data_IF_483543251918
#
_entry.id   IF_483543251918
#
_cell.length_a   1.000
_cell.length_b   1.000
_cell.length_c   1.000
_cell.angle_alpha   90.00
_cell.angle_beta   90.00
_cell.angle_gamma   90.00
#
_symmetry.space_group_name_H-M   'P 1'
#
loop_
_entity.id
_entity.type
_entity.pdbx_description
1 polymer ?
#
# COMPACT_ATOMS: atom_id res chain seq x y z
N UNK A 1 60.52 -5.60 -1.78
CA UNK A 1 59.92 -6.53 -1.06
C UNK A 1 59.33 -6.85 0.56
N UNK A 2 59.47 -5.63 1.23
CA UNK A 2 58.69 -5.43 2.42
C UNK A 2 57.43 -4.46 2.30
N UNK A 3 57.54 -3.43 0.95
CA UNK A 3 56.03 -2.74 0.77
C UNK A 3 55.01 -3.84 0.35
N UNK A 4 55.45 -4.64 -0.57
CA UNK A 4 54.86 -5.81 -1.05
C UNK A 4 54.09 -6.77 -0.36
N UNK A 5 54.67 -6.92 0.65
CA UNK A 5 53.90 -7.55 1.97
C UNK A 5 52.92 -6.81 2.81
N UNK A 6 53.32 -5.44 3.24
CA UNK A 6 52.60 -4.63 3.41
C UNK A 6 50.93 -4.22 3.02
N UNK A 7 51.71 -3.92 1.39
CA UNK A 7 49.78 -3.86 0.69
C UNK A 7 49.24 -5.48 0.66
N UNK A 8 49.58 -6.56 0.70
CA UNK A 8 48.89 -8.04 0.89
C UNK A 8 48.15 -7.90 1.84
N UNK A 9 49.11 -7.56 3.18
CA UNK A 9 48.13 -7.71 4.74
C UNK A 9 46.90 -6.77 4.85
N UNK A 10 47.01 -5.38 3.98
CA UNK A 10 45.96 -4.57 3.97
C UNK A 10 45.00 -4.45 3.41
N UNK A 11 45.13 -5.43 1.85
CA UNK A 11 44.37 -6.05 1.33
C UNK A 11 42.67 -6.66 1.85
N UNK A 12 43.01 -7.89 2.68
CA UNK A 12 41.98 -8.49 3.62
C UNK A 12 41.44 -7.49 4.48
N UNK A 13 41.91 -6.30 5.65
CA UNK A 13 41.46 -6.04 6.24
C UNK A 13 40.09 -4.66 5.37
N UNK A 14 40.80 -4.22 4.62
CA UNK A 14 39.79 -3.67 3.48
C UNK A 14 39.16 -3.81 2.63
N UNK A 15 38.89 -5.25 2.22
CA UNK A 15 37.84 -6.17 1.95
C UNK A 15 37.04 -6.38 3.26
N UNK A 16 37.54 -6.80 4.01
CA UNK A 16 36.59 -6.77 5.58
C UNK A 16 35.75 -5.78 5.67
N UNK A 17 36.52 -4.86 5.90
CA UNK A 17 35.86 -3.63 6.12
C UNK A 17 34.51 -2.91 4.85
N UNK A 18 34.86 -3.18 3.64
CA UNK A 18 33.95 -3.34 2.88
C UNK A 18 32.65 -4.06 2.53
N UNK A 19 33.15 -5.41 2.98
CA UNK A 19 32.00 -6.19 3.39
C UNK A 19 31.26 -5.68 4.62
N UNK A 20 31.51 -5.28 5.64
CA UNK A 20 31.11 -4.92 6.99
C UNK A 20 29.87 -3.29 6.40
N UNK A 21 30.47 -2.50 5.50
CA UNK A 21 29.87 -1.45 5.26
C UNK A 21 28.56 -1.82 4.39
N UNK A 22 28.99 -2.99 3.33
CA UNK A 22 27.90 -3.11 2.64
C UNK A 22 26.76 -3.75 3.51
N UNK A 23 26.93 -5.16 4.11
CA UNK A 23 26.27 -5.55 5.56
C UNK A 23 25.34 -4.21 6.23
N UNK A 24 25.99 -2.98 6.65
CA UNK A 24 25.57 -2.09 7.07
C UNK A 24 24.51 -1.00 6.66
N UNK A 25 24.47 -1.37 5.27
CA UNK A 25 22.86 -0.97 4.60
C UNK A 25 22.03 -1.91 4.90
N UNK A 26 21.11 -1.08 5.89
CA UNK A 26 19.71 -1.46 6.20
C UNK A 26 19.22 -1.32 4.62
N UNK A 27 18.81 -2.55 4.01
CA UNK A 27 18.22 -2.61 2.76
C UNK A 27 16.83 -2.20 2.59
N UNK A 28 16.89 -0.39 2.71
CA UNK A 28 15.73 -0.40 2.67
C UNK A 28 15.15 -0.56 1.49
N UNK A 29 14.11 -1.42 1.60
CA UNK A 29 12.80 -2.02 0.35
C UNK A 29 12.06 -0.91 0.50
N UNK A 30 12.30 -0.10 -0.76
CA UNK A 30 11.27 0.91 -1.05
C UNK A 30 10.06 -0.15 -1.35
N UNK A 31 9.06 0.07 -0.25
CA UNK A 31 7.93 -1.14 -0.97
C UNK A 31 7.33 -1.01 -1.89
N UNK A 32 7.51 -2.00 -3.05
CA UNK A 32 6.80 -2.03 -4.16
C UNK A 32 5.58 -1.85 -3.74
N UNK A 33 4.88 -0.80 -4.50
CA UNK A 33 3.20 -0.62 -4.38
C UNK A 33 2.81 -1.41 -5.34
N UNK A 34 1.82 -2.17 -5.03
CA UNK A 34 0.59 -3.29 -5.88
C UNK A 34 0.66 -2.63 -7.36
N UNK A 35 0.83 -3.06 -8.67
CA UNK A 35 0.50 -2.39 -9.37
C UNK A 35 -0.74 -1.89 -10.20
N UNK A 36 -0.32 -0.45 -10.09
CA UNK A 36 -1.90 0.19 -10.02
C UNK A 36 -1.78 0.82 -11.52
N UNK A 37 -1.43 -0.03 -12.35
CA UNK A 37 -1.69 -0.09 -13.97
C UNK A 37 -2.62 -0.35 -14.24
N UNK A 38 -3.95 -1.14 -13.76
CA UNK A 38 -4.95 -1.61 -14.62
C UNK A 38 -6.11 -0.64 -14.10
N UNK A 39 -6.18 0.55 -12.96
CA UNK A 39 -6.81 1.24 -13.00
C UNK A 39 -6.08 2.46 -12.26
N UNK A 40 -7.32 3.97 -12.35
CA UNK A 40 -6.92 5.22 -11.74
C UNK A 40 -8.18 5.67 -11.27
N UNK A 41 -7.76 7.29 -10.34
CA UNK A 41 -9.17 8.31 -10.02
C UNK A 41 -8.85 9.04 -10.72
N UNK A 42 -8.15 9.56 -11.73
CA UNK A 42 -8.09 10.53 -12.96
C UNK A 42 -9.34 10.75 -13.36
N UNK A 43 -10.28 11.99 -13.40
CA UNK A 43 -11.75 11.45 -13.77
C UNK A 43 -11.25 12.24 -15.18
N UNK A 44 -12.12 11.31 -16.22
CA UNK A 44 -12.09 11.86 -17.61
C UNK A 44 -10.94 10.73 -18.37
N UNK A 45 -10.23 10.04 -17.47
CA UNK A 45 -8.97 8.88 -17.51
C UNK A 45 -9.80 7.57 -18.21
N UNK A 46 -9.14 7.44 -19.26
CA UNK A 46 -10.22 5.66 -19.64
C UNK A 46 -9.86 4.87 -19.18
N UNK A 47 -9.04 4.77 -17.84
CA UNK A 47 -9.09 3.70 -16.36
C UNK A 47 -9.53 4.84 -15.09
N UNK A 48 -10.40 5.77 -15.73
CA UNK A 48 -10.85 6.31 -14.31
C UNK A 48 -12.07 5.54 -14.11
N UNK A 49 -12.26 6.22 -12.89
CA UNK A 49 -13.61 5.67 -12.27
C UNK A 49 -15.21 5.60 -13.06
N UNK A 50 -15.24 6.53 -14.24
CA UNK A 50 -16.70 6.67 -14.53
C UNK A 50 -16.25 5.14 -15.85
N UNK A 51 -15.33 4.34 -16.47
CA UNK A 51 -15.00 3.47 -16.91
C UNK A 51 -14.42 2.09 -16.51
N UNK A 52 -14.18 2.26 -14.96
CA UNK A 52 -13.99 0.60 -14.08
C UNK A 52 -14.47 -0.25 -14.61
N UNK A 53 -15.73 -0.35 -15.20
CA UNK A 53 -16.76 -1.63 -15.05
C UNK A 53 -16.50 -1.80 -16.56
N UNK A 54 -15.93 -1.57 -17.90
CA UNK A 54 -15.67 -1.59 -18.90
C UNK A 54 -14.30 -1.94 -18.57
N UNK A 55 -12.93 -1.97 -18.01
CA UNK A 55 -11.69 -2.25 -17.97
C UNK A 55 -11.59 -4.14 -17.88
N UNK A 56 -12.40 -4.57 -17.02
CA UNK A 56 -12.48 -6.00 -16.50
C UNK A 56 -14.02 -7.05 -16.81
N UNK A 57 -14.39 -7.77 -16.94
CA UNK A 57 -15.61 -8.38 -17.11
C UNK A 57 -15.87 -9.17 -15.83
N UNK A 58 -15.37 -9.37 -14.43
CA UNK A 58 -15.19 -9.65 -13.06
C UNK A 58 -15.51 -7.66 -12.58
N UNK A 59 -15.49 -6.66 -13.20
CA UNK A 59 -15.73 -5.26 -12.37
C UNK A 59 -17.11 -4.31 -12.59
N UNK A 60 -17.74 -5.53 -14.01
CA UNK A 60 -18.61 -4.70 -14.62
C UNK A 60 -19.73 -4.09 -13.40
N UNK A 61 -19.84 -4.50 -11.93
CA UNK A 61 -20.85 -4.39 -11.26
C UNK A 61 -20.47 -2.62 -11.03
N UNK A 62 -19.76 -2.19 -10.79
CA UNK A 62 -19.07 -0.65 -11.07
C UNK A 62 -19.71 0.44 -11.93
N UNK A 63 -20.37 -0.07 -13.20
CA UNK A 63 -21.06 0.45 -14.11
C UNK A 63 -22.27 -0.03 -14.14
N UNK A 64 -22.76 -1.24 -13.60
CA UNK A 64 -24.63 -1.89 -13.32
C UNK A 64 -24.92 -1.83 -12.10
N UNK A 65 -24.14 -1.83 -11.29
CA UNK A 65 -24.64 -1.80 -9.93
C UNK A 65 -25.71 -0.85 -9.67
N UNK A 66 -26.61 -1.03 -8.96
CA UNK A 66 -27.31 0.02 -8.54
C UNK A 66 -27.77 0.16 -6.83
N UNK A 67 -26.33 0.09 -6.50
CA UNK A 67 -26.57 -0.24 -4.63
C UNK A 67 -24.88 0.09 -4.64
N UNK A 68 -24.03 1.28 -5.44
CA UNK A 68 -23.14 1.26 -5.23
C UNK A 68 -22.55 2.31 -4.63
N UNK A 69 -21.41 2.63 -3.73
CA UNK A 69 -20.77 3.57 -2.73
C UNK A 69 -19.59 4.40 -3.38
N UNK A 70 -19.47 5.64 -3.03
CA UNK A 70 -20.17 6.26 -2.16
C UNK A 70 -21.35 7.03 -2.29
N UNK A 71 -22.70 7.17 -1.23
CA UNK A 71 -23.39 7.92 -1.91
C UNK A 71 -23.74 9.47 -0.94
N UNK A 72 -24.65 10.70 -1.42
CA UNK A 72 -24.69 11.38 -0.52
C UNK A 72 -25.30 11.43 0.31
N UNK A 73 -25.40 12.27 1.71
CA UNK A 73 -25.75 11.28 2.89
C UNK A 73 -26.59 12.73 3.24
N UNK A 74 -27.54 13.13 2.40
CA UNK A 74 -28.02 14.34 3.11
C UNK A 74 -29.45 13.88 4.37
N UNK A 75 -29.45 15.10 5.78
CA UNK A 75 -30.06 15.13 6.69
C UNK A 75 -31.77 14.90 6.11
N UNK A 76 -32.09 15.58 5.48
CA UNK A 76 -33.39 15.78 5.11
C UNK A 76 -33.84 14.41 4.33
N UNK A 77 -33.20 13.64 3.87
CA UNK A 77 -33.42 12.42 3.00
C UNK A 77 -33.11 11.02 4.14
N UNK A 78 -32.82 11.16 5.35
CA UNK A 78 -31.87 10.19 6.18
C UNK A 78 -33.52 10.10 7.27
N UNK A 79 -33.31 8.35 7.45
CA UNK A 79 -34.64 7.86 8.30
C UNK A 79 -34.41 8.16 9.76
N UNK A 80 -34.52 8.65 10.65
CA UNK A 80 -33.86 8.57 12.26
C UNK A 80 -35.00 6.97 12.77
N UNK A 81 -34.39 6.13 12.68
CA UNK A 81 -34.71 4.77 13.46
C UNK A 81 -33.98 4.46 15.22
N UNK A 82 -34.76 4.84 15.73
CA UNK A 82 -34.10 4.99 17.19
C UNK A 82 -33.63 3.14 17.78
N UNK A 83 -34.68 2.65 17.40
CA UNK A 83 -34.76 1.20 17.69
C UNK A 83 -33.40 0.51 17.55
N UNK A 84 -32.70 1.04 16.44
CA UNK A 84 -31.39 0.40 16.16
C UNK A 84 -29.94 0.44 17.55
N UNK A 85 -30.06 1.49 18.27
CA UNK A 85 -30.01 1.76 19.07
C UNK A 85 -28.37 2.07 19.05
N UNK A 86 -27.35 2.12 20.11
CA UNK A 86 -25.57 2.47 19.99
C UNK A 86 -25.46 1.30 19.27
N UNK A 87 -24.04 1.50 18.26
CA UNK A 87 -23.04 0.71 17.66
C UNK A 87 -21.92 -0.02 18.83
N UNK A 88 -22.33 -1.14 19.62
CA UNK A 88 -21.32 -1.89 20.22
C UNK A 88 -20.52 -2.25 19.39
N UNK A 89 -18.92 -1.84 20.39
CA UNK A 89 -17.73 -1.91 20.02
C UNK A 89 -17.09 -3.06 20.57
N UNK A 90 -16.12 -3.81 20.35
CA UNK A 90 -15.43 -4.45 21.11
C UNK A 90 -13.87 -5.14 20.65
N UNK A 91 -13.29 -3.66 19.91
CA UNK A 91 -11.97 -3.87 19.36
C UNK A 91 -10.73 -3.59 20.31
N UNK A 92 -9.98 -4.44 20.47
CA UNK A 92 -9.08 -4.58 21.18
C UNK A 92 -7.65 -4.39 20.73
N UNK A 93 -6.38 -4.15 21.38
CA UNK A 93 -5.14 -3.45 20.63
C UNK A 93 -4.73 -4.55 20.01
N UNK A 94 -3.75 -4.55 18.85
CA UNK A 94 -3.49 -6.03 18.33
C UNK A 94 -2.39 -4.97 17.65
N UNK A 95 -1.08 -5.90 17.35
CA UNK A 95 0.10 -5.80 16.03
C UNK A 95 -0.71 -5.21 14.83
N UNK A 96 -0.13 -4.41 14.17
CA UNK A 96 -0.61 -4.15 13.37
C UNK A 96 0.56 -4.39 11.71
N UNK A 97 0.38 -4.56 11.09
CA UNK A 97 1.24 -4.18 9.92
C UNK A 97 0.57 -2.96 8.74
N UNK A 98 1.12 -2.29 8.46
CA UNK A 98 0.90 -1.24 7.52
C UNK A 98 0.87 -1.25 6.17
N UNK A 99 0.16 -1.52 5.03
CA UNK A 99 0.77 -1.87 3.72
C UNK A 99 0.54 -0.27 3.19
N UNK A 100 1.50 0.28 1.79
CA UNK A 100 0.94 1.02 1.20
C UNK A 100 0.67 -0.45 0.00
N UNK A 101 -0.71 0.04 -0.48
CA UNK A 101 -0.92 -0.96 -1.88
C UNK A 101 -1.21 0.31 -2.77
N UNK A 102 -0.52 1.26 -3.13
CA UNK A 102 -0.68 2.32 -4.05
C UNK A 102 -1.90 3.09 -3.99
N UNK A 103 -3.23 2.34 -4.07
CA UNK A 103 -4.07 3.24 -4.18
C UNK A 103 -4.84 3.48 -2.86
N UNK A 104 -4.32 3.00 -2.12
CA UNK A 104 -4.59 3.18 -0.27
C UNK A 104 -3.33 2.68 0.88
N UNK A 105 -3.84 3.29 1.72
CA UNK A 105 -2.95 2.94 2.96
C UNK A 105 -4.20 1.84 3.80
N UNK A 106 -3.69 0.72 4.11
CA UNK A 106 -3.99 -0.39 4.94
C UNK A 106 -3.38 -1.04 5.80
N UNK A 107 -4.19 -1.26 6.64
CA UNK A 107 -3.39 -1.47 8.22
C UNK A 107 -3.88 -2.78 8.43
N UNK A 108 -3.52 -4.20 8.73
CA UNK A 108 -3.88 -5.17 8.82
C UNK A 108 -3.67 -5.66 10.34
N UNK A 109 -4.22 -6.65 10.79
CA UNK A 109 -4.20 -7.10 12.05
C UNK A 109 -3.78 -8.46 12.04
#
# INVERSE_FOLDING_TARGET
MKHQKTLTNFLPHLVILVTFLLLSTTWTIAQEVEDESDFDYIKGSEKGPSHWGELKKEWATCKNGRLQSPIDLLSHRVKVVPELGELKKYYKPHNATIKNRGHDIEGSC
#
